data_IF_768063121094
#
_entry.id   IF_768063121094
#
_cell.length_a   1.000
_cell.length_b   1.000
_cell.length_c   1.000
_cell.angle_alpha   90.00
_cell.angle_beta   90.00
_cell.angle_gamma   90.00
#
_symmetry.space_group_name_H-M   'P 1'
#
loop_
_entity.id
_entity.type
_entity.pdbx_description
1 polymer ?
#
# COMPACT_ATOMS: atom_id res chain seq x y z
N UNK A 1 24.82 -60.06 32.88
CA UNK A 1 24.66 -59.62 31.70
C UNK A 1 23.07 -59.70 31.23
N UNK A 2 22.73 -58.20 31.75
CA UNK A 2 21.54 -57.10 31.20
C UNK A 2 22.12 -56.04 30.85
N UNK A 3 21.89 -55.83 29.17
CA UNK A 3 21.42 -55.18 28.32
C UNK A 3 20.08 -54.05 28.08
N UNK A 4 20.11 -52.63 28.58
CA UNK A 4 19.00 -52.19 28.26
C UNK A 4 19.41 -50.96 27.28
N UNK A 5 18.48 -51.84 25.92
CA UNK A 5 18.28 -50.44 25.18
C UNK A 5 17.15 -49.83 25.03
N UNK A 6 17.41 -48.38 25.67
CA UNK A 6 16.73 -47.29 25.55
C UNK A 6 16.72 -47.01 23.55
N UNK A 7 15.87 -47.59 23.30
CA UNK A 7 15.15 -46.53 21.56
C UNK A 7 14.58 -45.44 22.06
N UNK A 8 15.14 -44.26 21.96
CA UNK A 8 14.71 -42.94 22.15
C UNK A 8 14.49 -42.76 20.66
N UNK A 9 13.11 -42.66 20.24
CA UNK A 9 11.99 -42.58 19.24
C UNK A 9 12.58 -40.81 19.33
N UNK A 10 13.01 -40.42 18.32
CA UNK A 10 12.78 -38.53 18.20
C UNK A 10 11.52 -38.70 17.15
N UNK A 11 10.65 -38.28 17.38
CA UNK A 11 9.66 -38.20 17.23
C UNK A 11 9.59 -36.44 16.27
N UNK A 12 10.40 -36.51 14.84
CA UNK A 12 11.05 -35.28 14.32
C UNK A 12 9.00 -34.96 14.13
N UNK A 13 8.90 -34.11 14.84
CA UNK A 13 7.35 -33.29 14.48
C UNK A 13 8.15 -32.30 13.56
N UNK A 14 7.80 -32.27 12.35
CA UNK A 14 7.98 -31.43 11.58
C UNK A 14 6.72 -30.71 11.70
N UNK A 15 6.76 -29.68 12.51
CA UNK A 15 5.65 -28.63 11.94
C UNK A 15 5.76 -28.06 11.04
N UNK A 16 5.21 -27.72 9.82
CA UNK A 16 5.01 -26.76 8.93
C UNK A 16 4.03 -25.36 9.95
N UNK A 17 4.99 -25.45 10.14
CA UNK A 17 4.75 -23.76 10.56
C UNK A 17 4.12 -22.91 9.13
N UNK A 18 3.47 -22.97 8.75
CA UNK A 18 2.84 -22.23 7.88
C UNK A 18 2.98 -20.71 7.78
N UNK A 19 3.93 -20.00 7.98
CA UNK A 19 4.24 -18.67 8.54
C UNK A 19 2.76 -17.73 7.60
N UNK A 20 2.22 -17.44 8.72
CA UNK A 20 1.67 -16.59 8.56
C UNK A 20 2.32 -15.40 7.63
N UNK A 21 1.41 -14.67 6.58
CA UNK A 21 2.71 -13.69 6.05
C UNK A 21 2.68 -12.33 6.92
N UNK A 22 3.32 -11.81 6.77
CA UNK A 22 3.99 -10.39 7.56
C UNK A 22 4.45 -9.38 7.06
N UNK A 23 5.36 -8.52 7.64
CA UNK A 23 6.21 -7.39 7.14
C UNK A 23 6.85 -6.99 7.96
N UNK A 24 8.31 -7.20 7.00
CA UNK A 24 9.43 -6.84 7.67
C UNK A 24 9.79 -5.08 7.74
N UNK A 25 10.26 -4.48 8.88
CA UNK A 25 11.13 -3.32 8.81
C UNK A 25 12.42 -3.29 8.47
N UNK A 26 13.13 -3.11 7.23
CA UNK A 26 14.48 -3.97 7.06
C UNK A 26 15.45 -2.93 7.64
N UNK A 27 16.53 -3.16 8.26
CA UNK A 27 17.69 -2.22 8.92
C UNK A 27 18.15 -1.14 8.79
N UNK A 28 17.92 -0.66 7.07
CA UNK A 28 17.92 0.61 6.46
C UNK A 28 16.90 1.50 7.56
N UNK A 29 15.85 1.30 7.74
CA UNK A 29 14.96 2.25 8.74
C UNK A 29 15.64 2.55 9.49
N UNK A 30 16.19 1.45 10.46
CA UNK A 30 17.09 2.00 11.80
C UNK A 30 17.92 2.80 11.27
N UNK A 31 18.92 2.69 10.09
CA UNK A 31 20.26 3.36 9.61
C UNK A 31 19.97 5.09 9.66
N UNK A 32 18.86 5.10 9.29
CA UNK A 32 18.22 6.37 8.94
C UNK A 32 17.08 7.15 10.00
N UNK A 33 17.06 6.34 11.33
CA UNK A 33 16.50 6.42 11.96
C UNK A 33 15.10 6.69 12.07
N UNK A 34 15.01 6.55 11.41
CA UNK A 34 13.11 6.54 11.07
C UNK A 34 12.04 5.37 11.42
N UNK A 35 12.90 4.29 11.86
CA UNK A 35 12.43 2.90 11.84
C UNK A 35 10.96 3.16 12.61
N UNK A 36 10.58 3.83 13.84
CA UNK A 36 9.39 4.01 14.80
C UNK A 36 8.32 4.86 14.13
N UNK A 37 8.32 5.82 13.02
CA UNK A 37 8.02 6.60 12.19
C UNK A 37 7.24 6.06 11.21
N UNK A 38 8.22 4.87 10.71
CA UNK A 38 7.72 3.44 10.00
C UNK A 38 6.78 3.14 10.37
N UNK A 39 7.31 2.79 11.65
CA UNK A 39 6.37 1.25 12.48
C UNK A 39 5.20 1.64 12.86
N UNK A 40 4.95 3.27 13.19
CA UNK A 40 3.51 4.24 13.19
C UNK A 40 2.53 4.24 12.23
N UNK A 41 3.03 4.37 10.92
CA UNK A 41 2.65 4.44 9.72
C UNK A 41 2.29 3.03 9.80
N UNK A 42 2.93 2.14 9.46
CA UNK A 42 2.24 0.50 9.18
C UNK A 42 0.87 0.40 10.05
N UNK A 43 0.95 0.98 12.14
CA UNK A 43 -0.06 1.18 12.38
C UNK A 43 -1.32 2.10 12.36
N UNK A 44 -0.73 3.11 11.61
CA UNK A 44 -1.90 3.87 11.18
C UNK A 44 -2.83 3.01 10.08
N UNK A 45 -1.89 2.89 9.08
CA UNK A 45 -2.51 1.78 7.45
C UNK A 45 -3.36 0.77 8.26
N UNK A 46 -3.07 0.01 9.28
CA UNK A 46 -4.09 -1.32 9.65
C UNK A 46 -5.08 -0.47 10.13
N UNK A 47 -5.48 0.60 11.25
CA UNK A 47 -6.56 1.07 11.57
C UNK A 47 -7.20 1.77 10.18
N UNK A 48 -6.86 2.00 9.34
CA UNK A 48 -7.01 2.29 7.55
C UNK A 48 -8.47 1.01 7.63
N UNK A 49 -7.12 0.36 7.26
CA UNK A 49 -7.86 -1.19 7.14
C UNK A 49 -9.00 -1.51 7.83
N UNK A 50 -8.93 -1.80 9.28
CA UNK A 50 -9.98 -1.91 10.69
C UNK A 50 -11.34 -1.21 9.80
N UNK A 51 -10.76 0.14 9.60
CA UNK A 51 -12.08 0.83 9.44
C UNK A 51 -12.63 0.92 8.22
N UNK A 52 -12.35 1.07 7.25
CA UNK A 52 -12.63 0.03 6.12
C UNK A 52 -13.60 -0.80 5.78
N UNK A 53 -12.87 -1.74 6.69
CA UNK A 53 -13.38 -3.71 7.08
C UNK A 53 -15.29 -3.35 7.86
N UNK A 54 -14.56 -2.50 8.88
CA UNK A 54 -16.56 -2.26 9.66
C UNK A 54 -17.06 -2.04 8.97
N UNK A 55 -16.86 -0.57 8.14
CA UNK A 55 -17.84 0.28 7.44
C UNK A 55 -18.13 -0.58 6.16
N UNK A 56 -17.37 -1.32 5.45
CA UNK A 56 -18.45 -2.19 4.19
C UNK A 56 -18.68 -3.15 4.77
N UNK A 57 -18.72 -3.89 5.84
CA UNK A 57 -19.45 -5.19 6.52
C UNK A 57 -20.54 -4.76 7.44
N UNK A 58 -20.88 -3.43 7.68
CA UNK A 58 -21.87 -2.97 8.71
C UNK A 58 -23.20 -3.00 7.63
N UNK A 59 -24.48 -3.42 8.40
CA UNK A 59 -25.57 -3.79 7.99
C UNK A 59 -26.54 -3.02 8.69
N UNK A 60 -27.09 -2.25 8.30
CA UNK A 60 -27.10 -1.55 7.25
C UNK A 60 -26.00 -0.45 7.41
N UNK A 61 -25.38 -0.57 5.91
CA UNK A 61 -24.01 0.49 5.30
C UNK A 61 -24.82 1.81 5.82
N UNK A 62 -24.08 2.76 6.56
CA UNK A 62 -24.17 4.43 6.70
C UNK A 62 -24.40 5.01 6.08
N UNK A 63 -25.19 5.71 5.70
CA UNK A 63 -25.11 6.96 4.46
C UNK A 63 -24.01 7.60 4.38
N UNK A 64 -23.14 7.51 4.91
CA UNK A 64 -21.48 8.47 4.61
C UNK A 64 -20.48 7.36 4.36
N UNK A 65 -20.59 6.43 4.32
CA UNK A 65 -20.14 5.71 4.09
C UNK A 65 -20.59 5.52 1.99
N UNK A 66 -21.92 5.12 2.51
CA UNK A 66 -22.48 4.88 0.96
C UNK A 66 -21.99 5.93 -0.16
N UNK A 67 -22.25 7.67 0.51
CA UNK A 67 -21.48 8.84 -0.22
C UNK A 67 -20.55 8.40 -0.82
N UNK A 68 -19.11 8.39 0.15
CA UNK A 68 -17.76 7.73 -0.52
C UNK A 68 -17.86 6.60 -1.40
N UNK A 69 -18.89 5.90 -1.27
CA UNK A 69 -18.97 4.47 -2.18
C UNK A 69 -19.27 5.09 -3.45
N UNK A 70 -20.33 6.22 -3.41
CA UNK A 70 -20.52 6.93 -4.83
C UNK A 70 -19.84 7.42 -5.42
N UNK A 71 -18.52 8.34 -4.73
CA UNK A 71 -17.52 9.23 -5.10
C UNK A 71 -16.71 8.46 -5.92
N UNK A 72 -16.29 7.37 -5.41
CA UNK A 72 -14.75 6.38 -5.26
C UNK A 72 -15.05 5.07 -6.39
N UNK A 73 -16.57 4.26 -6.42
CA UNK A 73 -16.58 3.23 -6.77
C UNK A 73 -17.76 3.28 -7.65
N UNK A 74 -18.99 4.10 -7.44
CA UNK A 74 -20.13 3.65 -8.22
C UNK A 74 -19.80 4.56 -10.16
N UNK A 75 -20.50 3.99 -11.14
CA UNK A 75 -20.03 4.26 -11.85
C UNK A 75 -22.08 4.78 -12.22
N UNK A 76 -21.88 6.17 -13.47
CA UNK A 76 -23.53 6.51 -13.79
C UNK A 76 -24.78 5.53 -13.47
N UNK A 77 -25.23 5.53 -12.64
CA UNK A 77 -26.64 5.45 -12.47
C UNK A 77 -26.83 3.60 -11.62
N UNK A 78 -24.97 3.88 -11.29
CA UNK A 78 -25.13 2.86 -10.32
C UNK A 78 -25.54 3.24 -8.70
N UNK A 79 -26.26 1.85 -8.39
CA UNK A 79 -26.47 2.32 -6.75
C UNK A 79 -25.47 1.72 -5.95
N UNK A 80 -24.39 2.96 -5.48
CA UNK A 80 -23.47 3.34 -4.21
C UNK A 80 -23.39 1.76 -3.78
N UNK A 81 -24.63 1.37 -3.19
CA UNK A 81 -24.67 0.53 -2.20
C UNK A 81 -23.97 -1.28 -2.38
N UNK A 82 -24.07 -1.11 -4.07
CA UNK A 82 -23.27 -2.05 -4.88
C UNK A 82 -22.58 -1.79 -5.62
N UNK A 83 -21.88 -0.80 -5.37
CA UNK A 83 -20.44 -0.37 -5.62
C UNK A 83 -19.25 -0.91 -5.02
N UNK A 84 -19.41 -1.81 -4.22
CA UNK A 84 -18.30 -2.43 -4.26
C UNK A 84 -18.50 -4.23 -4.16
N UNK A 85 -17.16 -4.66 -4.85
CA UNK A 85 -17.34 -6.44 -4.90
C UNK A 85 -16.97 -6.84 -3.51
N UNK A 86 -17.41 -7.95 -3.26
CA UNK A 86 -16.28 -8.82 -2.72
C UNK A 86 -15.16 -8.70 -2.32
N UNK A 87 -14.67 -8.91 -3.97
CA UNK A 87 -13.02 -8.31 -3.82
C UNK A 87 -12.97 -7.49 -2.80
N UNK A 88 -13.37 -6.17 -3.10
CA UNK A 88 -12.80 -5.15 -2.08
C UNK A 88 -12.80 -5.37 -0.41
N UNK A 89 -13.61 -6.33 -0.38
CA UNK A 89 -13.44 -6.89 1.00
C UNK A 89 -12.46 -7.45 1.60
N UNK A 90 -12.09 -8.32 0.54
CA UNK A 90 -11.53 -9.31 0.51
C UNK A 90 -9.92 -8.85 0.73
N UNK A 91 -9.61 -7.77 0.06
CA UNK A 91 -8.33 -7.75 -0.29
C UNK A 91 -8.43 -6.41 1.13
N UNK A 92 -9.34 -5.84 1.71
CA UNK A 92 -8.50 -5.42 3.05
C UNK A 92 -8.50 -6.16 4.07
N UNK A 93 -9.46 -7.63 4.06
CA UNK A 93 -9.35 -8.86 5.13
C UNK A 93 -8.16 -9.39 4.66
N UNK A 94 -8.03 -9.43 3.35
CA UNK A 94 -6.11 -10.04 3.26
C UNK A 94 -5.24 -9.48 3.83
N UNK A 95 -5.21 -7.62 3.72
CA UNK A 95 -4.11 -7.51 3.96
C UNK A 95 -4.02 -7.58 6.01
N UNK A 96 -5.12 -7.14 6.56
CA UNK A 96 -5.44 -7.36 8.14
C UNK A 96 -4.65 -8.31 8.29
N UNK A 97 -5.07 -9.90 7.86
CA UNK A 97 -4.75 -10.81 8.51
C UNK A 97 -3.62 -11.65 8.22
N UNK A 98 -2.77 -11.34 6.84
CA UNK A 98 -1.98 -11.54 6.53
C UNK A 98 -0.37 -10.12 6.33
N UNK A 99 -0.79 -8.82 6.78
CA UNK A 99 0.03 -8.23 7.23
C UNK A 99 0.30 -7.62 8.30
N UNK A 100 -1.00 -7.93 9.38
CA UNK A 100 -0.82 -7.14 10.81
C UNK A 100 0.59 -7.75 11.61
N UNK A 101 1.17 -8.72 11.62
CA UNK A 101 2.55 -9.19 12.41
C UNK A 101 3.64 -8.73 11.52
N UNK A 102 4.47 -8.10 12.69
CA UNK A 102 5.81 -7.75 12.40
C UNK A 102 7.21 -8.75 12.48
N UNK A 103 7.67 -9.40 11.49
CA UNK A 103 8.47 -10.40 11.19
C UNK A 103 9.68 -9.88 11.92
N UNK A 104 9.95 -10.34 13.28
CA UNK A 104 11.17 -9.94 13.95
C UNK A 104 13.04 -10.37 12.82
N UNK A 105 13.29 -9.44 13.28
CA UNK A 105 14.52 -8.53 12.43
C UNK A 105 15.85 -9.87 12.39
N UNK A 106 15.44 -10.71 13.02
CA UNK A 106 16.52 -11.79 12.91
C UNK A 106 15.89 -13.50 12.51
N UNK A 107 14.37 -13.55 11.81
CA UNK A 107 13.99 -14.11 11.19
C UNK A 107 13.98 -14.00 9.44
N UNK A 108 13.79 -15.28 8.78
CA UNK A 108 13.91 -14.70 7.26
C UNK A 108 12.64 -14.35 6.93
N UNK A 109 12.57 -13.94 5.79
CA UNK A 109 11.40 -13.07 5.62
C UNK A 109 10.65 -14.64 4.22
N UNK A 110 9.36 -14.61 4.60
CA UNK A 110 8.71 -15.42 3.79
C UNK A 110 8.53 -15.33 2.20
N UNK A 111 7.84 -16.15 1.70
CA UNK A 111 7.67 -15.29 -0.04
C UNK A 111 6.72 -14.12 -0.24
N UNK A 112 5.53 -14.36 1.02
CA UNK A 112 4.56 -13.47 0.60
C UNK A 112 4.63 -12.39 1.81
N UNK A 113 6.12 -12.32 2.32
CA UNK A 113 6.14 -10.89 3.45
C UNK A 113 6.22 -9.59 2.76
N UNK A 114 5.91 -8.54 3.23
CA UNK A 114 6.42 -7.58 2.35
C UNK A 114 7.77 -6.70 3.59
N UNK A 115 8.66 -6.41 2.70
CA UNK A 115 9.90 -5.72 2.86
C UNK A 115 9.53 -4.10 2.79
N UNK A 116 10.42 -3.78 4.17
CA UNK A 116 9.56 -2.38 3.87
C UNK A 116 11.21 -1.41 3.83
N UNK A 117 12.17 -1.12 2.88
CA UNK A 117 13.19 -0.50 3.30
C UNK A 117 13.43 1.01 2.65
N UNK A 118 13.85 1.67 3.64
CA UNK A 118 14.64 3.32 4.47
C UNK A 118 15.42 3.85 3.09
N UNK A 119 16.62 3.02 2.52
CA UNK A 119 17.25 3.55 1.88
C UNK A 119 17.57 2.78 0.71
N UNK A 120 18.88 2.77 -0.15
CA UNK A 120 18.99 2.28 -1.47
C UNK A 120 20.07 1.12 -1.12
N UNK A 121 20.68 1.26 -0.48
CA UNK A 121 21.60 -0.07 -0.05
C UNK A 121 21.68 -0.83 -0.42
N UNK A 122 20.82 -1.85 -0.08
CA UNK A 122 20.23 -2.98 -1.12
C UNK A 122 19.99 -2.79 -2.31
N UNK A 123 20.49 -2.32 -3.17
CA UNK A 123 20.69 -1.89 -4.71
C UNK A 123 22.20 -1.91 -4.98
N UNK A 124 22.65 -2.67 -6.08
CA UNK A 124 24.27 -2.63 -6.85
C UNK A 124 24.27 -2.20 -8.27
N UNK A 125 24.88 -1.56 -8.89
CA UNK A 125 24.63 -1.10 -9.91
C UNK A 125 25.68 -2.17 -10.55
N UNK A 126 25.25 -2.94 -11.70
CA UNK A 126 26.10 -3.99 -12.15
C UNK A 126 26.82 -3.57 -13.36
N UNK A 127 25.70 -3.02 -14.19
CA UNK A 127 26.02 -2.92 -15.49
C UNK A 127 25.97 -0.95 -15.52
N UNK A 128 26.88 0.55 -15.78
CA UNK A 128 26.36 1.46 -15.97
C UNK A 128 25.98 1.81 -17.56
N UNK A 129 25.93 1.44 -17.92
CA UNK A 129 26.02 1.69 -19.33
C UNK A 129 25.10 0.93 -19.90
N UNK A 130 24.01 -0.03 -19.39
CA UNK A 130 23.27 -0.65 -19.47
C UNK A 130 21.90 -0.13 -18.52
N UNK A 131 22.19 0.82 -17.31
CA UNK A 131 21.81 0.86 -16.76
C UNK A 131 21.01 -0.19 -15.79
N UNK A 132 21.69 -1.33 -15.68
CA UNK A 132 21.33 -2.90 -14.83
C UNK A 132 21.68 -2.77 -13.43
N UNK A 133 20.63 -2.49 -12.58
CA UNK A 133 20.91 -2.83 -11.04
C UNK A 133 20.53 -4.11 -10.83
N UNK A 134 21.20 -4.68 -9.84
CA UNK A 134 20.90 -5.91 -8.73
C UNK A 134 20.54 -5.14 -7.89
N UNK A 135 18.87 -5.80 -7.18
CA UNK A 135 18.70 -6.01 -5.77
C UNK A 135 19.03 -7.09 -5.21
N UNK A 136 20.56 -6.38 -4.18
CA UNK A 136 20.89 -7.61 -3.43
C UNK A 136 19.73 -8.13 -2.30
N UNK A 137 18.60 -8.05 -2.01
CA UNK A 137 17.40 -8.44 -0.95
C UNK A 137 17.40 -9.61 -1.94
N UNK A 138 17.14 -9.77 -2.81
CA UNK A 138 15.71 -10.20 -3.62
C UNK A 138 16.44 -11.20 -4.86
N UNK A 139 18.00 -10.76 -5.32
CA UNK A 139 18.17 -11.65 -6.42
C UNK A 139 18.02 -11.10 -7.63
N UNK A 140 17.53 -9.90 -8.03
CA UNK A 140 16.72 -9.48 -9.21
C UNK A 140 17.51 -8.24 -9.69
N UNK A 141 17.45 -8.47 -11.23
CA UNK A 141 18.06 -7.39 -12.15
C UNK A 141 17.11 -6.62 -12.90
N UNK A 142 17.19 -5.26 -12.93
CA UNK A 142 16.19 -4.56 -13.44
C UNK A 142 17.23 -3.59 -14.04
N UNK A 143 16.35 -2.77 -14.68
CA UNK A 143 17.04 -1.48 -15.25
C UNK A 143 16.53 -0.13 -14.67
N UNK A 144 17.12 0.79 -14.28
CA UNK A 144 16.98 1.89 -13.37
C UNK A 144 15.88 2.85 -13.47
N UNK A 145 15.72 2.98 -14.94
CA UNK A 145 14.67 3.93 -15.74
C UNK A 145 13.27 2.92 -15.42
N UNK A 146 13.13 1.53 -15.49
CA UNK A 146 12.05 0.94 -14.80
C UNK A 146 11.42 0.54 -13.11
N UNK A 147 12.55 1.04 -12.48
CA UNK A 147 12.24 0.77 -10.99
C UNK A 147 12.79 1.89 -10.35
N UNK A 148 14.11 2.48 -10.44
CA UNK A 148 14.65 3.81 -9.82
C UNK A 148 13.83 5.06 -9.58
N UNK A 149 13.64 5.69 -8.68
CA UNK A 149 13.89 7.09 -8.22
C UNK A 149 14.63 7.49 -9.26
N UNK A 150 15.14 8.35 -9.89
CA UNK A 150 16.12 9.01 -10.48
C UNK A 150 15.87 10.27 -10.05
N UNK A 151 17.47 10.96 -9.37
CA UNK A 151 18.72 11.50 -9.92
C UNK A 151 18.57 13.09 -10.07
N UNK A 152 18.04 13.43 -8.35
CA UNK A 152 17.29 15.45 -7.77
C UNK A 152 18.28 15.16 -6.33
N UNK A 153 18.73 16.13 -6.05
CA UNK A 153 18.77 17.09 -4.82
C UNK A 153 17.70 16.52 -4.32
N UNK A 154 16.30 16.28 -4.43
CA UNK A 154 15.37 15.63 -3.64
C UNK A 154 15.68 14.08 -3.04
N UNK A 155 16.53 13.47 -3.26
CA UNK A 155 17.25 12.13 -3.39
C UNK A 155 17.12 11.70 -1.56
N UNK A 156 16.72 12.56 -0.70
CA UNK A 156 16.47 12.50 0.75
C UNK A 156 15.27 12.25 1.48
N UNK A 157 14.31 11.42 0.64
CA UNK A 157 12.78 11.34 1.42
C UNK A 157 12.85 9.85 0.32
N UNK A 158 13.30 8.80 0.52
CA UNK A 158 13.05 7.57 0.54
C UNK A 158 12.40 7.24 1.60
N UNK A 159 11.07 7.10 2.02
CA UNK A 159 10.05 6.70 3.22
C UNK A 159 9.72 5.22 3.07
N UNK A 160 9.57 4.60 1.97
CA UNK A 160 9.17 3.15 1.97
C UNK A 160 9.47 2.69 0.58
N UNK A 161 10.42 1.31 0.45
CA UNK A 161 9.88 0.89 -1.03
C UNK A 161 9.84 -0.79 -0.51
N UNK A 162 8.45 -1.43 -1.19
CA UNK A 162 7.33 -3.07 -0.27
C UNK A 162 8.32 -3.36 -2.05
N UNK A 163 9.06 -4.74 -1.51
CA UNK A 163 9.45 -6.05 -2.36
C UNK A 163 8.48 -7.18 -1.96
N UNK A 164 8.15 -7.95 -2.66
CA UNK A 164 7.83 -9.72 -2.70
C UNK A 164 8.31 -10.23 -3.14
N UNK A 165 9.63 -10.83 -2.38
CA UNK A 165 11.06 -11.57 -2.31
C UNK A 165 10.71 -12.31 -3.91
N UNK A 166 9.82 -13.20 -4.59
CA UNK A 166 10.17 -13.59 -5.50
C UNK A 166 9.06 -13.94 -6.80
N UNK A 167 9.97 -13.76 -7.50
CA UNK A 167 9.16 -12.91 -9.27
C UNK A 167 8.44 -11.60 -10.08
N UNK A 168 9.35 -11.02 -10.05
CA UNK A 168 8.69 -9.72 -10.94
C UNK A 168 10.15 -9.98 -11.82
N UNK A 169 9.31 -9.79 -13.17
CA UNK A 169 9.92 -9.44 -14.48
C UNK A 169 9.21 -8.34 -15.22
N UNK A 170 8.12 -7.49 -14.66
CA UNK A 170 7.42 -6.61 -15.25
C UNK A 170 7.02 -5.50 -14.15
N UNK A 171 6.99 -5.27 -12.91
CA UNK A 171 6.30 -4.13 -12.80
C UNK A 171 6.97 -2.98 -12.10
N UNK A 172 6.29 -1.82 -12.32
CA UNK A 172 6.77 -0.36 -11.80
C UNK A 172 6.62 -0.12 -10.25
N UNK A 173 7.35 -0.21 -9.51
CA UNK A 173 6.91 0.72 -8.12
C UNK A 173 7.12 2.04 -8.20
N UNK A 174 6.07 2.85 -7.52
CA UNK A 174 5.58 3.55 -7.44
C UNK A 174 6.29 4.59 -6.17
N UNK A 175 6.75 5.79 -6.76
CA UNK A 175 7.62 6.71 -6.08
C UNK A 175 7.36 7.41 -4.54
N UNK A 176 8.16 7.85 -3.41
CA UNK A 176 8.33 8.27 -2.32
C UNK A 176 7.57 10.32 -3.02
N UNK A 177 8.21 10.64 -3.64
CA UNK A 177 7.79 11.93 -4.73
C UNK A 177 6.53 12.27 -4.84
N UNK A 178 5.95 10.93 -5.18
CA UNK A 178 4.78 10.82 -6.16
C UNK A 178 3.65 11.01 -4.60
N UNK A 179 3.88 10.81 -3.96
CA UNK A 179 2.81 10.70 -2.12
C UNK A 179 3.13 12.47 -2.14
N UNK A 180 4.60 12.78 -1.72
CA UNK A 180 4.44 14.59 -1.38
C UNK A 180 3.49 15.56 -2.15
N UNK A 181 3.38 15.01 -3.08
CA UNK A 181 2.82 15.73 -4.28
C UNK A 181 1.40 16.28 -4.20
N UNK A 182 0.71 15.46 -3.46
CA UNK A 182 -0.80 14.86 -3.51
C UNK A 182 -1.71 15.93 -1.90
N UNK A 183 -2.54 16.58 -2.94
CA UNK A 183 -3.34 17.59 -2.42
C UNK A 183 -4.37 17.22 -1.47
N UNK A 184 -4.36 15.87 -0.97
CA UNK A 184 -5.30 14.73 -0.12
C UNK A 184 -4.65 14.69 1.10
N UNK A 185 -5.08 15.55 2.02
CA UNK A 185 -4.87 15.51 3.54
C UNK A 185 -3.87 16.74 4.25
N UNK A 186 -3.41 17.71 3.70
CA UNK A 186 -2.85 19.06 3.80
C UNK A 186 -4.16 20.05 5.00
N UNK A 187 -3.09 19.71 5.99
CA UNK A 187 -4.05 20.07 7.38
C UNK A 187 -5.54 19.22 7.89
N UNK A 188 -5.66 19.35 8.90
CA UNK A 188 -5.05 19.25 10.41
C UNK A 188 -4.02 18.63 11.28
N UNK A 189 -3.20 18.62 11.92
CA UNK A 189 -2.82 17.84 13.37
C UNK A 189 -2.32 19.39 13.39
N UNK A 190 -3.12 19.57 15.36
CA UNK A 190 -2.32 20.58 15.72
C UNK A 190 -0.59 20.93 15.83
N UNK A 191 -0.59 21.44 15.32
CA UNK A 191 1.41 21.74 15.68
C UNK A 191 0.86 22.85 16.75
N UNK A 192 1.68 22.94 18.09
CA UNK A 192 1.57 23.74 19.25
C UNK A 192 3.23 24.60 18.41
N UNK A 193 2.87 25.51 17.59
CA UNK A 193 4.18 26.49 17.71
C UNK A 193 4.15 27.15 15.98
N UNK A 194 3.80 28.87 16.62
CA UNK A 194 4.32 29.36 15.52
C UNK A 194 5.42 29.66 15.10
N UNK A 195 5.64 29.43 14.17
CA UNK A 195 7.39 29.67 13.48
C UNK A 195 6.24 30.47 12.22
N UNK A 196 7.26 32.43 11.93
CA UNK A 196 6.86 33.06 11.00
C UNK A 196 7.50 32.86 9.59
N UNK A 197 8.43 32.18 9.04
CA UNK A 197 8.60 31.76 7.93
C UNK A 197 9.08 30.74 7.63
N UNK A 198 8.64 30.29 6.38
CA UNK A 198 9.33 29.22 5.31
C UNK A 198 9.73 27.61 5.49
N UNK A 199 9.10 27.19 5.03
CA UNK A 199 8.79 25.43 5.09
C UNK A 199 8.37 24.69 6.50
N UNK A 200 7.03 24.70 6.61
CA UNK A 200 6.69 23.72 7.41
C UNK A 200 6.30 21.87 6.56
N UNK A 201 7.14 21.40 7.10
CA UNK A 201 7.30 19.96 7.06
C UNK A 201 6.05 19.40 7.13
N UNK A 202 4.82 19.66 6.83
CA UNK A 202 3.78 19.11 6.91
C UNK A 202 3.60 17.66 5.57
N UNK A 203 3.04 16.69 6.50
CA UNK A 203 2.11 15.75 5.99
C UNK A 203 3.19 14.42 5.19
N UNK A 204 4.37 14.28 4.99
CA UNK A 204 4.95 13.53 4.57
C UNK A 204 4.77 11.99 5.16
N UNK A 205 4.75 11.89 6.59
CA UNK A 205 4.64 10.43 7.27
C UNK A 205 2.43 10.45 7.81
N UNK A 206 1.75 11.26 7.41
CA UNK A 206 0.26 11.36 6.80
C UNK A 206 -0.01 10.67 5.71
N UNK A 207 1.08 11.27 4.94
CA UNK A 207 1.21 10.22 3.49
C UNK A 207 1.62 9.25 3.85
N UNK A 208 2.72 8.14 4.30
CA UNK A 208 3.33 7.27 4.39
C UNK A 208 2.22 6.30 4.75
N UNK A 209 1.12 6.57 5.51
CA UNK A 209 0.22 5.57 6.03
C UNK A 209 -0.34 4.99 5.21
N UNK A 210 -0.90 5.95 4.02
CA UNK A 210 -1.43 5.69 2.94
C UNK A 210 -0.69 5.30 1.60
N UNK A 211 0.54 5.44 1.80
CA UNK A 211 1.57 4.87 0.81
C UNK A 211 2.03 3.14 0.92
N UNK A 212 2.06 3.15 2.33
CA UNK A 212 2.21 1.91 3.06
C UNK A 212 0.80 0.78 2.87
N UNK A 213 -0.14 1.60 2.67
CA UNK A 213 -1.51 1.01 2.75
C UNK A 213 -1.64 0.80 0.61
N UNK A 214 -1.12 1.51 0.02
CA UNK A 214 -1.35 1.48 -1.29
C UNK A 214 -0.10 -0.09 -1.60
N UNK A 215 0.66 -0.17 -0.78
CA UNK A 215 1.99 -0.94 -1.03
C UNK A 215 1.53 -1.98 -0.82
N UNK A 216 0.50 -2.29 0.42
CA UNK A 216 0.32 -3.26 0.83
C UNK A 216 -0.93 -4.43 -0.21
N UNK A 217 -1.29 -3.24 -1.08
CA UNK A 217 -2.38 -3.46 -1.91
C UNK A 217 -1.89 -4.39 -3.14
N UNK A 218 -0.63 -4.26 -3.33
CA UNK A 218 0.41 -5.22 -4.38
C UNK A 218 0.68 -5.53 -3.69
N UNK A 219 1.03 -5.81 -2.92
CA UNK A 219 1.47 -7.35 -2.13
C UNK A 219 0.98 -8.79 -2.83
N UNK A 220 1.39 -9.97 -2.76
CA UNK A 220 0.70 -11.19 -2.74
C UNK A 220 -0.52 -11.67 -2.09
N UNK A 221 -0.02 -11.41 -0.70
CA UNK A 221 -0.90 -12.04 0.27
C UNK A 221 -2.50 -11.10 0.47
N UNK A 222 -2.36 -9.60 -0.22
CA UNK A 222 -3.42 -9.20 -0.28
C UNK A 222 -4.56 -9.82 -1.61
N UNK A 223 -4.05 -10.20 -2.55
CA UNK A 223 -4.39 -10.52 -3.67
C UNK A 223 -3.68 -11.29 -4.52
N UNK A 224 -4.11 -12.57 -4.43
CA UNK A 224 -3.95 -13.46 -5.70
C UNK A 224 -5.06 -14.30 -6.09
N UNK A 225 -5.45 -14.63 -7.45
CA UNK A 225 -6.52 -15.24 -7.93
C UNK A 225 -5.67 -16.36 -8.39
N UNK A 226 -6.42 -17.66 -8.53
CA UNK A 226 -5.88 -18.89 -8.92
C UNK A 226 -6.95 -19.27 -9.80
N UNK A 227 -6.21 -20.18 -10.97
CA UNK A 227 -7.22 -20.88 -11.92
C UNK A 227 -8.15 -21.81 -11.02
N UNK A 228 -8.88 -22.71 -12.03
CA UNK A 228 -9.28 -23.72 -11.79
C UNK A 228 -7.88 -25.06 -11.23
N UNK A 229 -6.85 -25.17 -11.73
CA UNK A 229 -5.80 -25.31 -11.55
C UNK A 229 -5.00 -25.15 -10.06
N UNK A 230 -5.18 -23.89 -9.79
CA UNK A 230 -4.44 -22.87 -8.61
C UNK A 230 -3.16 -22.61 -9.07
N UNK A 231 -3.23 -22.10 -10.06
CA UNK A 231 -2.26 -21.90 -11.10
C UNK A 231 -2.75 -19.71 -10.85
N UNK A 232 -1.43 -19.20 -10.88
CA UNK A 232 -1.68 -17.85 -10.41
C UNK A 232 -2.30 -17.62 -11.53
N UNK A 233 -3.50 -16.51 -11.27
CA UNK A 233 -3.76 -16.29 -12.71
C UNK A 233 -3.54 -14.30 -12.77
N UNK A 234 -3.77 -13.91 -11.51
CA UNK A 234 -3.44 -12.42 -10.94
C UNK A 234 -3.12 -12.63 -9.84
N UNK A 235 -2.19 -11.48 -9.46
CA UNK A 235 -1.42 -10.93 -8.21
C UNK A 235 -1.62 -9.45 -8.37
N UNK A 236 -1.77 -9.13 -6.88
CA UNK A 236 -2.30 -7.34 -6.48
C UNK A 236 -2.70 -6.99 -7.59
N UNK A 237 -3.16 -5.61 -7.00
CA UNK A 237 -3.67 -4.67 -8.15
C UNK A 237 -3.18 -3.57 -8.48
N UNK A 238 -4.14 -3.13 -9.74
CA UNK A 238 -3.08 -2.64 -10.60
C UNK A 238 -3.01 -1.29 -10.57
N UNK A 239 -1.99 -0.84 -10.18
CA UNK A 239 -1.86 0.77 -10.44
C UNK A 239 -1.93 1.54 -11.34
N UNK A 240 -2.95 2.74 -10.97
CA UNK A 240 -3.54 3.38 -11.98
C UNK A 240 -2.47 3.54 -13.02
N UNK A 241 -2.64 3.19 -14.64
CA UNK A 241 -1.60 3.74 -15.87
C UNK A 241 -2.01 5.32 -15.89
N UNK A 242 -0.77 5.73 -15.78
CA UNK A 242 -0.97 7.22 -16.28
C UNK A 242 -0.76 7.07 -17.70
N UNK A 243 -2.22 7.96 -18.72
CA UNK A 243 -1.90 8.08 -19.73
C UNK A 243 -0.39 9.13 -20.11
N UNK A 244 0.21 8.72 -21.01
CA UNK A 244 1.36 9.81 -21.35
C UNK A 244 0.83 10.90 -21.09
N UNK A 245 1.90 11.43 -20.59
CA UNK A 245 1.43 13.13 -20.02
C UNK A 245 0.97 13.70 -21.34
N UNK A 246 0.05 14.69 -20.90
CA UNK A 246 -0.83 15.85 -21.66
C UNK A 246 -0.10 16.36 -22.91
N UNK A 247 0.91 16.69 -22.83
CA UNK A 247 2.29 17.65 -23.18
C UNK A 247 3.31 17.49 -23.56
N UNK A 248 3.94 15.88 -23.56
CA UNK A 248 4.99 15.49 -23.93
C UNK A 248 6.75 15.94 -23.35
N UNK A 249 6.50 16.91 -22.09
CA UNK A 249 7.20 17.22 -21.13
C UNK A 249 7.22 16.80 -19.80
N UNK A 250 8.06 15.64 -19.70
CA UNK A 250 8.27 14.84 -18.91
C UNK A 250 8.87 15.46 -17.13
N UNK A 251 8.06 16.65 -17.38
CA UNK A 251 8.83 17.57 -15.93
C UNK A 251 7.73 17.61 -15.09
N UNK A 252 6.18 17.50 -15.04
CA UNK A 252 5.59 17.33 -13.75
C UNK A 252 4.66 16.48 -14.00
N UNK A 253 4.87 15.03 -13.63
CA UNK A 253 4.17 14.06 -13.63
C UNK A 253 2.93 14.13 -12.58
N UNK A 254 1.82 14.71 -13.31
CA UNK A 254 0.79 14.77 -12.42
C UNK A 254 0.52 13.79 -11.45
N UNK A 255 0.26 14.47 -10.09
CA UNK A 255 0.59 13.01 -9.17
C UNK A 255 -1.16 12.07 -9.19
N UNK A 256 -0.90 10.85 -9.44
CA UNK A 256 -1.47 9.43 -9.34
C UNK A 256 -2.58 9.43 -8.29
N UNK A 257 -1.89 9.54 -7.14
CA UNK A 257 -2.85 9.38 -6.42
C UNK A 257 -4.05 10.51 -5.33
N UNK A 258 -4.43 11.78 -6.89
CA UNK A 258 -5.49 12.32 -6.89
C UNK A 258 -6.88 12.05 -6.64
N UNK A 259 -7.86 12.49 -6.05
CA UNK A 259 -9.02 12.37 -5.59
C UNK A 259 -9.97 12.27 -6.86
N UNK A 260 -9.72 13.37 -7.78
CA UNK A 260 -10.12 14.24 -9.02
C UNK A 260 -10.35 12.07 -10.00
N UNK A 261 -8.40 11.75 -9.72
CA UNK A 261 -8.44 10.57 -10.34
C UNK A 261 -8.93 9.47 -10.49
N UNK A 262 -9.34 8.98 -9.04
CA UNK A 262 -9.70 8.26 -8.52
C UNK A 262 -11.46 7.98 -8.64
N UNK A 263 -12.24 9.27 -8.81
CA UNK A 263 -13.29 9.47 -8.76
C UNK A 263 -13.54 9.74 -10.41
N UNK A 264 -12.72 9.75 -11.55
CA UNK A 264 -12.86 9.71 -12.37
C UNK A 264 -12.69 8.26 -13.01
N UNK A 265 -12.22 7.29 -12.10
CA UNK A 265 -11.94 5.93 -12.45
C UNK A 265 -13.40 5.58 -12.54
N UNK A 266 -14.09 5.76 -11.21
CA UNK A 266 -15.71 5.68 -10.77
C UNK A 266 -16.33 5.85 -12.35
N UNK A 267 -16.54 6.97 -12.46
CA UNK A 267 -16.92 7.54 -13.62
C UNK A 267 -16.90 6.75 -15.32
N UNK A 268 -15.80 6.03 -15.48
CA UNK A 268 -15.85 5.05 -16.47
C UNK A 268 -16.67 4.18 -16.61
N UNK A 269 -16.88 3.58 -18.10
CA UNK A 269 -17.57 2.65 -18.07
C UNK A 269 -17.22 1.18 -18.27
N UNK A 270 -16.34 1.22 -17.19
CA UNK A 270 -15.58 -0.06 -16.76
C UNK A 270 -15.84 -0.30 -15.61
N UNK A 271 -16.86 -1.71 -15.66
CA UNK A 271 -17.72 -2.25 -14.63
C UNK A 271 -16.72 -2.30 -13.43
N UNK A 272 -17.28 -3.30 -11.95
CA UNK A 272 -16.99 -3.60 -11.09
C UNK A 272 -16.17 -4.90 -11.54
N UNK A 273 -14.65 -5.20 -11.10
CA UNK A 273 -14.09 -6.84 -11.67
C UNK A 273 -13.31 -6.25 -12.90
N UNK A 274 -13.74 -5.12 -13.41
CA UNK A 274 -12.77 -4.95 -14.82
C UNK A 274 -11.50 -4.60 -14.29
N UNK A 275 -9.83 -4.65 -15.81
CA UNK A 275 -8.71 -4.50 -15.47
C UNK A 275 -8.47 -3.21 -14.92
N UNK A 276 -9.34 -1.89 -15.33
CA UNK A 276 -9.53 -0.32 -15.26
C UNK A 276 -10.11 -0.57 -13.97
N UNK A 277 -11.01 -0.98 -13.59
CA UNK A 277 -11.92 -0.49 -12.48
C UNK A 277 -11.66 0.01 -10.96
N UNK A 278 -12.30 0.68 -10.55
CA UNK A 278 -12.10 1.21 -9.34
C UNK A 278 -11.31 0.54 -8.43
N UNK A 279 -12.63 -0.87 -8.25
CA UNK A 279 -12.17 -1.56 -7.12
C UNK A 279 -10.99 -2.81 -7.70
N UNK A 280 -10.38 -2.41 -9.00
CA UNK A 280 -9.02 -2.92 -9.27
C UNK A 280 -7.79 -2.10 -8.93
N UNK A 281 -7.81 -1.09 -8.28
CA UNK A 281 -7.33 0.10 -8.38
C UNK A 281 -6.73 0.40 -6.97
N UNK A 282 -5.31 0.36 -6.92
CA UNK A 282 -4.87 0.17 -5.12
C UNK A 282 -4.74 2.20 -5.21
N UNK A 283 -5.10 2.78 -5.72
CA UNK A 283 -4.72 4.45 -5.56
C UNK A 283 -6.37 4.24 -4.75
N UNK A 284 -7.48 4.24 -5.60
CA UNK A 284 -8.86 3.96 -4.90
C UNK A 284 -9.11 3.36 -3.26
N UNK A 285 -8.14 2.41 -3.24
CA UNK A 285 -8.36 1.73 -2.18
C UNK A 285 -8.09 2.20 -1.20
N UNK A 286 -6.22 2.71 -1.35
CA UNK A 286 -5.75 3.60 -0.25
C UNK A 286 -6.85 4.77 0.41
N UNK A 287 -7.17 5.28 -0.82
CA UNK A 287 -7.79 6.70 -0.37
C UNK A 287 -8.98 6.00 0.21
N UNK A 288 -9.98 5.29 0.01
CA UNK A 288 -11.52 4.77 0.84
C UNK A 288 -10.24 4.69 2.10
N UNK A 289 -9.56 3.79 2.44
CA UNK A 289 -9.47 3.09 4.14
C UNK A 289 -8.63 4.67 4.83
N UNK A 290 -8.35 5.61 3.53
CA UNK A 290 -7.63 6.76 4.58
C UNK A 290 -8.79 7.47 5.08
N UNK A 291 -10.07 7.43 3.89
CA UNK A 291 -11.60 8.43 4.75
C UNK A 291 -11.88 7.95 5.70
N UNK A 292 -12.43 6.80 5.56
CA UNK A 292 -12.93 5.37 6.83
C UNK A 292 -12.05 6.25 7.70
N UNK A 293 -11.09 5.84 7.63
CA UNK A 293 -10.35 6.10 9.32
C UNK A 293 -10.79 7.84 10.06
N UNK A 294 -10.26 8.81 8.98
CA UNK A 294 -10.57 10.35 9.26
C UNK A 294 -12.49 10.07 9.59
N UNK A 295 -13.14 9.63 9.23
CA UNK A 295 -14.96 8.78 9.71
C UNK A 295 -14.92 8.40 10.83
N UNK A 296 -14.68 7.82 11.27
CA UNK A 296 -14.11 7.03 12.41
C UNK A 296 -13.22 7.93 13.68
N UNK A 297 -12.62 8.95 13.63
CA UNK A 297 -12.10 9.72 14.43
C UNK A 297 -13.30 10.21 15.74
N UNK A 298 -12.82 9.46 16.95
CA UNK A 298 -13.89 9.95 17.84
C UNK A 298 -14.31 10.98 18.57
N UNK A 299 -13.03 11.73 18.28
CA UNK A 299 -12.53 13.18 18.75
C UNK A 299 -13.09 14.61 17.85
N UNK A 300 -12.80 14.14 16.67
CA UNK A 300 -13.42 15.08 15.39
C UNK A 300 -13.92 14.21 14.13
N UNK A 301 -14.82 13.50 14.06
CA UNK A 301 -15.30 12.48 12.79
C UNK A 301 -15.33 13.85 11.27
N UNK A 302 -14.60 13.38 10.14
CA UNK A 302 -14.85 14.02 9.14
C UNK A 302 -15.19 13.03 7.76
N UNK A 303 -15.45 13.90 7.09
CA UNK A 303 -15.94 13.30 5.36
C UNK A 303 -15.11 14.07 4.43
N UNK A 304 -15.55 13.49 3.03
CA UNK A 304 -14.93 14.23 1.94
C UNK A 304 -16.12 14.49 1.15
N UNK A 305 -15.72 15.94 0.45
CA UNK A 305 -16.79 16.43 -0.71
C UNK A 305 -16.40 15.82 -1.69
N UNK A 306 -17.32 16.76 -2.67
CA UNK A 306 -17.08 15.95 -4.63
C UNK A 306 -15.73 16.61 -4.61
N UNK A 307 -15.02 17.61 -4.01
CA UNK A 307 -13.65 17.83 -4.48
C UNK A 307 -12.63 17.25 -3.57
N UNK A 308 -12.90 16.09 -2.95
CA UNK A 308 -11.81 15.32 -1.89
C UNK A 308 -11.30 16.58 -1.11
N UNK A 309 -11.71 17.26 -0.42
CA UNK A 309 -12.05 18.02 0.60
C UNK A 309 -12.26 17.32 2.10
N UNK A 310 -11.08 17.20 2.90
CA UNK A 310 -11.77 17.10 4.40
C UNK A 310 -12.56 18.04 4.97
N UNK A 311 -13.91 17.65 5.31
CA UNK A 311 -15.28 18.60 5.90
C UNK A 311 -15.42 17.73 7.12
N UNK A 312 -15.81 17.98 8.31
CA UNK A 312 -16.58 18.03 9.27
C UNK A 312 -17.55 17.11 9.02
N UNK A 313 -18.32 15.97 9.54
CA UNK A 313 -18.97 14.92 9.27
C UNK A 313 -19.93 15.60 10.24
N UNK A 314 -21.26 15.95 9.14
CA UNK A 314 -22.77 16.48 9.75
C UNK A 314 -23.81 15.60 9.87
#
# INVERSE_FOLDING_TARGET
>A
MVCHRWKLIFALQTFLVFGAAGYKIDQSCAQEGIENDVRNAMTSAFEMVDSALARLTASPLQQTTVDVLGKLFAGPGQDPRTAVTARTVDVFAQIRDNYRNEVPVDQPVGEDDLIIFCNRDHYQLIDKNKDIWLDKANDVFFHSKEAMCGNSMKDKLFLAETSNPLRETDRKYKLGKDAISTLIGKTVVNLSGKAPFGFVQIDAFALLDKVLLHEMTHGRSAYVTRDENGEVEDEGLIGAKTSRGWLGLGLLKATTYGWSKCASLAKRDDRLGGINAADNNADTLALFGSICKVMDDRNSPRTVDDKGRIIPLA
#
